data_IF_943677957259
#
_entry.id   IF_943677957259
#
_cell.length_a   1.000
_cell.length_b   1.000
_cell.length_c   1.000
_cell.angle_alpha   90.00
_cell.angle_beta   90.00
_cell.angle_gamma   90.00
#
_symmetry.space_group_name_H-M   'P 1'
#
loop_
_entity.id
_entity.type
_entity.pdbx_description
1 polymer ?
#
# COMPACT_ATOMS: atom_id res chain seq x y z
N UNK A 1 -14.36 9.20 12.63
CA UNK A 1 -13.30 8.77 12.62
C UNK A 1 -13.36 7.85 11.84
N UNK A 2 -12.39 7.54 10.93
CA UNK A 2 -13.08 6.79 9.94
C UNK A 2 -11.37 5.89 9.29
N UNK A 3 -11.71 5.02 8.68
CA UNK A 3 -10.79 4.19 8.12
C UNK A 3 -10.67 4.11 6.75
N UNK A 4 -9.31 4.16 6.33
CA UNK A 4 -9.24 4.19 4.82
C UNK A 4 -8.03 3.29 4.79
N UNK A 5 -8.76 2.17 3.42
CA UNK A 5 -7.69 1.09 3.58
C UNK A 5 -7.02 1.23 1.96
N UNK A 6 -5.86 0.84 1.99
CA UNK A 6 -4.97 0.35 0.75
C UNK A 6 -4.48 -0.55 0.69
N UNK A 7 -5.12 -1.34 -0.88
CA UNK A 7 -4.74 -2.98 -1.01
C UNK A 7 -3.32 -3.31 -1.63
N UNK A 8 -2.49 -4.49 -1.17
CA UNK A 8 -1.34 -4.85 -1.51
C UNK A 8 -1.73 -4.85 -3.47
N UNK A 9 -0.03 -5.25 -3.63
CA UNK A 9 -0.01 -5.82 -5.39
C UNK A 9 -0.48 -6.97 -5.57
N UNK A 10 -1.15 -6.90 -6.50
CA UNK A 10 -2.48 -7.98 -7.09
C UNK A 10 -3.45 -8.31 -6.55
N UNK A 11 -3.90 -7.29 -5.55
CA UNK A 11 -5.30 -7.26 -4.64
C UNK A 11 -6.47 -6.30 -5.39
N UNK A 12 -7.51 -6.16 -4.97
CA UNK A 12 -8.96 -4.89 -5.25
C UNK A 12 -9.24 -4.21 -3.73
N UNK A 13 -10.03 -3.64 -3.83
CA UNK A 13 -10.97 -3.19 -3.30
C UNK A 13 -11.70 -3.89 -2.21
N UNK A 14 -11.88 -5.40 -2.71
CA UNK A 14 -12.73 -6.66 -1.98
C UNK A 14 -11.75 -6.96 -0.84
N UNK A 15 -10.75 -7.13 -1.26
CA UNK A 15 -10.22 -7.43 -0.50
C UNK A 15 -9.76 -6.93 1.16
N UNK A 16 -10.01 -6.21 1.24
CA UNK A 16 -10.52 -5.54 2.92
C UNK A 16 -12.18 -5.55 3.48
N UNK A 17 -12.59 -6.47 2.85
CA UNK A 17 -14.17 -6.36 3.08
C UNK A 17 -14.23 -7.02 4.16
N UNK A 18 -13.73 -8.41 4.60
CA UNK A 18 -13.94 -9.80 5.69
C UNK A 18 -13.02 -8.63 6.33
N UNK A 19 -12.18 -7.71 6.91
CA UNK A 19 -11.78 -6.64 7.76
C UNK A 19 -12.73 -5.68 7.85
N UNK A 20 -13.30 -4.83 7.06
CA UNK A 20 -14.51 -3.82 7.11
C UNK A 20 -15.90 -4.43 7.71
N UNK A 21 -15.86 -5.75 6.91
CA UNK A 21 -17.39 -6.58 7.87
C UNK A 21 -17.21 -6.41 9.49
N UNK A 22 -15.64 -7.16 9.85
CA UNK A 22 -15.93 -7.26 11.67
C UNK A 22 -15.54 -5.83 12.18
N UNK A 23 -14.93 -4.91 11.58
CA UNK A 23 -14.74 -3.33 12.32
C UNK A 23 -16.06 -2.77 12.21
N UNK A 24 -17.26 -3.39 11.64
CA UNK A 24 -18.42 -2.57 12.23
C UNK A 24 -19.23 -2.60 13.13
N UNK A 25 -19.48 -1.08 13.74
CA UNK A 25 -19.65 0.07 12.78
C UNK A 25 -19.17 0.98 12.54
N UNK A 26 -17.22 0.83 12.49
CA UNK A 26 -16.43 1.94 12.14
C UNK A 26 -16.73 2.14 10.72
N UNK A 27 -16.91 3.32 10.37
CA UNK A 27 -16.94 4.44 8.37
C UNK A 27 -15.64 3.46 8.09
N UNK A 28 -15.59 2.74 6.82
CA UNK A 28 -14.68 2.58 6.73
C UNK A 28 -14.57 2.70 4.86
N UNK A 29 -13.88 2.93 4.21
CA UNK A 29 -13.50 2.70 2.47
C UNK A 29 -12.33 2.46 2.23
N UNK A 30 -12.40 1.51 0.91
CA UNK A 30 -11.03 1.05 0.53
C UNK A 30 -10.91 2.24 -0.85
N UNK A 31 -9.20 2.46 -1.36
CA UNK A 31 -9.30 3.07 -1.89
C UNK A 31 -8.65 1.75 -3.02
N UNK A 32 -8.69 2.33 -4.44
CA UNK A 32 -7.93 1.63 -5.38
C UNK A 32 -6.81 2.13 -5.99
N UNK A 33 -5.86 1.14 -5.31
CA UNK A 33 -4.72 1.35 -5.86
C UNK A 33 -4.11 1.13 -7.75
N UNK A 34 -5.07 0.63 -8.05
CA UNK A 34 -4.75 0.42 -9.76
C UNK A 34 -6.05 0.69 -10.53
N UNK A 35 -6.60 1.58 -10.09
CA UNK A 35 -7.91 2.02 -10.77
C UNK A 35 -8.07 2.56 -11.99
N UNK A 36 -6.36 2.49 -12.39
CA UNK A 36 -6.35 2.88 -13.89
C UNK A 36 -4.93 2.40 -14.57
N UNK A 37 -5.10 1.79 -15.86
CA UNK A 37 -3.95 1.05 -16.21
C UNK A 37 -3.07 1.62 -16.41
N UNK A 38 -1.68 1.26 -15.84
CA UNK A 38 -0.47 2.03 -16.84
C UNK A 38 0.27 2.81 -15.86
N UNK A 39 -0.55 3.16 -14.68
CA UNK A 39 -0.12 4.15 -13.78
C UNK A 39 1.39 3.65 -13.26
N UNK A 40 2.42 4.46 -13.28
CA UNK A 40 3.61 4.47 -12.34
C UNK A 40 3.03 4.54 -11.22
N UNK A 41 4.11 4.38 -9.74
CA UNK A 41 4.18 4.26 -8.29
C UNK A 41 3.79 5.59 -8.17
N UNK A 42 4.57 6.74 -8.60
CA UNK A 42 4.35 8.04 -8.54
C UNK A 42 2.83 8.52 -9.12
N UNK A 43 2.67 8.27 -9.80
CA UNK A 43 1.20 8.84 -10.37
C UNK A 43 -0.29 8.50 -9.77
N UNK A 44 0.06 6.88 -9.05
CA UNK A 44 -0.89 6.06 -8.37
C UNK A 44 -0.61 7.29 -6.81
N UNK A 45 0.52 7.35 -6.24
CA UNK A 45 1.03 8.34 -5.49
C UNK A 45 0.30 9.21 -5.34
N UNK A 46 0.16 10.21 -6.60
CA UNK A 46 -0.32 11.43 -6.35
C UNK A 46 -1.83 11.24 -6.69
N UNK A 47 -2.27 10.80 -7.31
CA UNK A 47 -4.00 10.26 -6.97
C UNK A 47 -4.53 10.09 -5.91
N UNK A 48 -4.04 8.90 -5.21
CA UNK A 48 -3.91 8.75 -3.48
C UNK A 48 -4.27 10.00 -2.97
N UNK A 49 -3.20 10.66 -2.88
CA UNK A 49 -3.12 12.09 -2.49
C UNK A 49 -3.43 12.97 -2.64
N UNK A 50 -4.50 13.26 -3.83
CA UNK A 50 -5.42 14.18 -4.27
C UNK A 50 -7.20 13.67 -3.46
N UNK A 51 -6.95 12.64 -3.27
CA UNK A 51 -8.28 12.21 -2.91
C UNK A 51 -7.97 11.59 -0.86
N UNK A 52 -7.02 11.66 -0.35
CA UNK A 52 -7.35 12.01 0.66
C UNK A 52 -7.11 13.24 1.13
N UNK A 53 -6.64 14.57 0.26
CA UNK A 53 -6.86 15.88 0.86
C UNK A 53 -8.03 16.43 0.66
N UNK A 54 -9.49 15.59 0.16
CA UNK A 54 -10.83 15.96 0.02
C UNK A 54 -11.48 15.19 0.90
N UNK A 55 -10.61 14.27 2.18
CA UNK A 55 -11.19 13.93 3.17
C UNK A 55 -11.36 15.02 4.14
N UNK A 56 -12.91 15.13 4.84
CA UNK A 56 -12.97 16.31 5.72
C UNK A 56 -12.87 15.15 7.04
N UNK A 57 -13.36 14.38 7.25
CA UNK A 57 -12.98 13.64 8.46
C UNK A 57 -11.95 13.12 9.02
N UNK A 58 -11.40 13.01 10.29
CA UNK A 58 -10.80 12.66 10.41
C UNK A 58 -9.97 11.07 10.34
N UNK A 59 -9.32 10.68 10.02
CA UNK A 59 -8.74 9.15 9.62
C UNK A 59 -7.51 8.45 9.76
N UNK A 60 -7.70 7.44 9.94
CA UNK A 60 -6.75 6.24 9.69
C UNK A 60 -5.83 5.91 8.98
N UNK A 61 -4.81 5.75 8.04
CA UNK A 61 -4.93 5.19 6.98
C UNK A 61 -4.10 3.54 7.05
N UNK A 62 -4.68 2.90 6.42
CA UNK A 62 -4.56 1.28 6.46
C UNK A 62 -3.68 0.63 5.15
N UNK A 63 -3.06 0.13 5.67
CA UNK A 63 -2.42 -0.59 4.32
C UNK A 63 -1.58 -1.55 4.37
N UNK A 64 -1.79 -2.74 3.45
CA UNK A 64 -0.92 -3.72 3.50
C UNK A 64 0.05 -3.88 2.48
N UNK A 65 1.27 -4.37 2.27
CA UNK A 65 2.27 -4.53 1.30
C UNK A 65 2.49 -3.49 0.82
N UNK A 66 2.13 -3.41 -0.36
CA UNK A 66 2.23 -2.29 -1.49
C UNK A 66 1.20 -1.14 -0.85
N UNK A 67 0.44 -1.46 -0.33
CA UNK A 67 -0.84 -0.04 -0.03
C UNK A 67 0.30 0.80 2.10
N UNK A 68 0.55 -0.25 2.27
CA UNK A 68 1.34 -0.28 3.44
C UNK A 68 2.55 0.88 2.78
N UNK A 69 3.54 0.95 2.08
CA UNK A 69 4.63 1.29 1.21
C UNK A 69 4.20 2.92 1.12
N UNK A 70 3.05 2.91 0.30
CA UNK A 70 1.95 3.84 -0.08
C UNK A 70 1.39 5.19 1.01
N UNK A 71 1.04 4.13 2.20
CA UNK A 71 0.68 4.84 3.16
C UNK A 71 1.90 5.51 4.00
N UNK A 72 2.95 5.19 4.03
CA UNK A 72 3.79 5.73 4.45
C UNK A 72 4.78 6.37 4.25
N UNK A 73 4.82 6.18 2.31
CA UNK A 73 5.21 7.44 1.72
C UNK A 73 4.41 9.25 2.48
N UNK A 74 2.67 8.72 1.70
CA UNK A 74 2.18 9.62 1.65
C UNK A 74 2.33 10.28 3.57
N UNK A 75 2.26 9.42 4.53
CA UNK A 75 2.06 10.32 5.82
C UNK A 75 3.30 11.59 5.86
N UNK A 76 4.31 11.52 4.75
CA UNK A 76 5.38 13.02 5.08
C UNK A 76 4.58 14.22 4.44
N UNK A 77 3.42 13.88 4.08
CA UNK A 77 2.30 15.07 3.37
C UNK A 77 1.52 15.33 4.39
N UNK A 78 1.42 16.84 4.27
CA UNK A 78 0.56 17.63 5.17
C UNK A 78 -0.87 17.24 4.70
N UNK A 79 -1.23 16.61 5.75
CA UNK A 79 -3.14 16.05 5.80
C UNK A 79 -3.86 16.36 7.35
N UNK A 80 -4.02 17.46 7.50
CA UNK A 80 -4.05 17.62 8.66
C UNK A 80 -5.72 16.75 9.24
N UNK A 81 -6.49 15.79 8.32
CA UNK A 81 -7.44 14.69 9.05
C UNK A 81 -6.40 13.49 9.25
N UNK A 82 -5.39 13.55 8.70
CA UNK A 82 -4.32 11.97 8.94
C UNK A 82 -4.08 12.22 10.58
N UNK A 83 -4.35 11.13 11.27
CA UNK A 83 -4.62 10.56 12.86
C UNK A 83 -3.38 9.30 13.13
N UNK A 84 -3.21 8.73 11.99
CA UNK A 84 -2.10 7.42 12.70
C UNK A 84 -2.59 6.98 11.01
N UNK A 85 -1.24 5.28 11.58
CA UNK A 85 -1.11 4.59 10.74
C UNK A 85 -1.57 2.88 10.90
N UNK A 86 -1.78 2.09 9.99
CA UNK A 86 -1.87 1.15 10.78
C UNK A 86 -1.15 0.22 9.41
N UNK A 87 0.25 -0.27 9.13
CA UNK A 87 0.90 -0.85 8.25
C UNK A 87 1.32 -2.15 8.63
N UNK A 88 0.41 -3.27 7.83
CA UNK A 88 0.65 -4.63 7.60
C UNK A 88 1.53 -5.38 7.02
N UNK A 89 2.72 -6.32 7.16
CA UNK A 89 3.22 -6.60 6.11
C UNK A 89 4.17 -5.79 5.25
N UNK A 90 4.59 -4.53 5.62
CA UNK A 90 4.76 -3.38 5.09
C UNK A 90 6.65 -2.94 5.13
N UNK A 91 6.99 -3.51 3.66
CA UNK A 91 8.71 -2.89 3.51
C UNK A 91 8.47 -1.75 3.60
N UNK A 92 9.31 -0.72 4.38
CA UNK A 92 10.06 0.45 4.43
C UNK A 92 11.94 0.68 3.95
N UNK A 93 12.35 -0.21 3.31
CA UNK A 93 13.41 0.08 3.31
C UNK A 93 13.87 -1.70 2.09
N UNK A 94 13.25 -1.21 0.71
CA UNK A 94 13.08 -2.29 -0.19
C UNK A 94 14.93 -2.27 -1.58
N UNK A 95 15.35 -0.92 -1.23
CA UNK A 95 16.73 -0.60 -2.07
C UNK A 95 17.85 -2.19 -1.33
N UNK A 96 17.94 -2.33 -0.28
CA UNK A 96 18.74 -3.98 0.24
C UNK A 96 18.22 -5.26 0.32
N UNK A 97 16.84 -5.16 0.23
CA UNK A 97 16.37 -6.32 0.04
C UNK A 97 16.60 -7.50 -1.00
N UNK A 98 17.00 -8.25 -0.41
CA UNK A 98 17.45 -9.78 -1.50
C UNK A 98 16.19 -10.30 -1.99
N UNK A 99 15.76 -10.42 -1.07
CA UNK A 99 14.36 -11.30 -0.88
C UNK A 99 13.37 -10.31 -2.83
N UNK A 100 13.24 -9.43 -1.85
CA UNK A 100 12.43 -8.14 -2.97
C UNK A 100 13.34 -8.69 -4.49
N UNK A 101 14.20 -8.27 -4.28
CA UNK A 101 14.59 -8.87 -5.56
C UNK A 101 14.30 -9.77 -6.38
N UNK A 102 14.19 -11.20 -5.63
CA UNK A 102 14.08 -12.45 -5.70
C UNK A 102 12.37 -12.49 -6.20
N UNK A 103 11.70 -11.77 -5.49
CA UNK A 103 10.01 -11.75 -6.07
C UNK A 103 9.78 -10.88 -7.13
N UNK A 104 10.50 -10.06 -7.63
CA UNK A 104 10.59 -9.33 -9.18
C UNK A 104 11.04 -10.29 -10.01
N UNK A 105 11.89 -11.06 -9.62
CA UNK A 105 12.43 -12.19 -10.86
C UNK A 105 10.92 -12.90 -11.01
N UNK A 106 10.48 -13.61 -9.57
CA UNK A 106 9.36 -14.56 -9.95
C UNK A 106 7.80 -13.73 -10.49
N UNK A 107 7.69 -12.82 -10.18
CA UNK A 107 6.61 -12.19 -10.49
C UNK A 107 6.71 -12.27 -12.13
N UNK A 108 8.34 -11.89 -13.11
CA UNK A 108 8.41 -11.85 -14.77
C UNK A 108 7.82 -13.40 -14.74
N UNK A 109 8.54 -14.26 -14.18
CA UNK A 109 8.65 -15.42 -14.76
C UNK A 109 7.17 -16.89 -14.83
N UNK A 110 6.21 -15.63 -13.75
CA UNK A 110 4.78 -16.59 -13.66
C UNK A 110 4.13 -15.81 -14.72
N UNK A 111 3.05 -17.02 -15.15
CA UNK A 111 2.29 -16.54 -16.83
C UNK A 111 1.46 -15.56 -16.68
N UNK A 112 0.73 -14.48 -17.22
CA UNK A 112 0.08 -13.68 -17.87
C UNK A 112 -1.37 -14.14 -16.84
N UNK A 113 -2.21 -15.43 -16.97
CA UNK A 113 -3.19 -15.58 -16.73
C UNK A 113 -3.33 -15.93 -15.20
N UNK A 114 -2.60 -15.62 -14.35
CA UNK A 114 -1.92 -15.89 -12.62
C UNK A 114 -2.77 -14.44 -12.35
N UNK A 115 -2.55 -13.40 -13.17
CA UNK A 115 -2.54 -12.15 -13.06
C UNK A 115 -4.17 -11.63 -13.70
N UNK A 116 -4.70 -12.62 -14.65
CA UNK A 116 -5.65 -12.02 -15.60
C UNK A 116 -7.08 -12.23 -14.03
N UNK A 117 -6.92 -13.39 -13.18
CA UNK A 117 -8.30 -13.13 -11.94
C UNK A 117 -8.34 -12.35 -11.52
N UNK A 118 -7.43 -11.48 -11.42
CA UNK A 118 -7.43 -10.06 -10.32
C UNK A 118 -7.86 -9.10 -11.24
N UNK A 119 -8.21 -8.48 -12.42
CA UNK A 119 -8.23 -7.59 -13.43
C UNK A 119 -6.23 -6.88 -12.83
N UNK A 120 -5.53 -7.15 -12.78
CA UNK A 120 -4.40 -6.48 -12.54
C UNK A 120 -3.41 -6.50 -13.70
N UNK A 121 -2.96 -5.60 -14.08
CA UNK A 121 -2.32 -5.68 -15.16
C UNK A 121 -0.51 -6.51 -14.86
N UNK A 122 -0.17 -7.46 -15.25
CA UNK A 122 0.97 -7.70 -15.12
C UNK A 122 2.21 -6.49 -15.18
N UNK A 123 2.24 -6.00 -16.51
CA UNK A 123 3.05 -5.09 -16.62
C UNK A 123 3.22 -3.85 -15.82
N UNK A 124 1.94 -3.73 -15.52
CA UNK A 124 1.89 -2.57 -14.41
C UNK A 124 2.75 -3.02 -13.09
N UNK A 125 2.11 -3.89 -12.71
CA UNK A 125 2.79 -4.71 -11.38
C UNK A 125 4.09 -4.94 -11.64
N UNK A 126 4.76 -5.00 -12.44
CA UNK A 126 6.25 -5.54 -12.72
C UNK A 126 6.88 -3.95 -12.73
N UNK A 127 6.36 -3.09 -13.29
CA UNK A 127 6.96 -1.62 -13.05
C UNK A 127 6.72 -0.83 -11.97
N UNK A 128 5.95 -0.56 -11.44
CA UNK A 128 5.69 -0.26 -9.94
C UNK A 128 6.79 -0.85 -9.16
N UNK A 129 7.00 -2.30 -8.97
CA UNK A 129 8.25 -3.27 -8.57
C UNK A 129 9.29 -2.71 -8.68
N UNK A 130 9.54 -2.21 -10.07
CA UNK A 130 10.65 -1.89 -10.41
C UNK A 130 11.34 -0.65 -9.72
N UNK A 131 9.75 0.44 -9.74
CA UNK A 131 10.56 1.54 -9.40
C UNK A 131 10.55 1.58 -7.78
N UNK A 132 9.75 0.89 -7.37
CA UNK A 132 10.06 0.78 -5.94
C UNK A 132 11.11 0.23 -5.74
N UNK A 133 11.92 -0.25 -6.38
CA UNK A 133 13.41 -1.52 -6.11
C UNK A 133 14.73 -0.27 -5.40
N UNK A 134 14.66 1.12 -5.73
CA UNK A 134 15.12 2.28 -5.18
C UNK A 134 14.36 2.69 -3.88
N UNK A 135 13.28 2.66 -3.65
CA UNK A 135 12.89 2.78 -2.10
C UNK A 135 13.52 2.99 -1.08
N UNK A 136 13.48 4.11 -0.39
CA UNK A 136 14.24 3.81 0.92
C UNK A 136 13.45 5.00 1.68
N UNK A 137 12.29 4.10 2.68
CA UNK A 137 11.52 5.39 4.18
C UNK A 137 12.17 5.56 5.15
N UNK A 138 13.62 4.72 5.53
CA UNK A 138 13.96 4.49 6.93
C UNK A 138 14.07 6.73 7.51
N UNK A 139 14.02 7.48 6.86
CA UNK A 139 13.47 8.57 7.16
C UNK A 139 12.25 9.19 7.62
N UNK A 140 11.39 8.76 7.22
CA UNK A 140 10.09 9.12 7.17
C UNK A 140 9.54 8.18 8.25
N UNK A 141 10.57 6.84 8.46
CA UNK A 141 9.69 6.40 9.87
C UNK A 141 10.40 6.86 11.08
N UNK A 142 11.50 7.54 10.67
CA UNK A 142 12.27 7.93 12.45
C UNK A 142 11.69 9.28 12.76
N UNK A 143 11.03 10.15 11.78
CA UNK A 143 10.53 11.48 11.87
C UNK A 143 9.10 11.47 11.58
N UNK A 144 8.37 10.51 11.26
CA UNK A 144 6.85 9.94 11.35
C UNK A 144 6.04 10.69 13.09
N UNK A 145 5.52 11.58 12.83
CA UNK A 145 5.00 11.82 14.23
C UNK A 145 3.51 11.18 14.61
N UNK A 146 2.90 10.52 13.78
CA UNK A 146 1.96 10.00 13.57
C UNK A 146 1.81 8.29 14.59
N UNK A 147 0.53 8.34 15.52
CA UNK A 147 0.35 6.90 15.69
C UNK A 147 0.39 6.10 14.91
N UNK A 148 1.49 5.36 15.12
CA UNK A 148 1.48 3.80 14.17
C UNK A 148 1.46 2.49 14.14
N UNK A 149 0.35 1.39 13.99
CA UNK A 149 0.37 0.01 14.65
C UNK A 149 1.04 -0.62 13.23
N UNK A 150 2.37 -1.34 13.36
CA UNK A 150 2.46 -2.16 12.77
C UNK A 150 2.37 -3.80 13.15
N UNK A 151 1.83 -4.44 12.12
CA UNK A 151 1.62 -5.75 12.05
C UNK A 151 2.23 -6.72 10.95
N UNK A 152 3.01 -7.82 11.75
CA UNK A 152 3.79 -8.91 10.59
C UNK A 152 3.63 -10.03 11.21
N UNK A 153 3.74 -10.99 10.23
CA UNK A 153 3.31 -12.44 10.44
C UNK A 153 4.46 -12.88 11.38
N UNK A 154 4.57 -13.69 12.38
CA UNK A 154 5.49 -14.45 12.81
C UNK A 154 6.37 -15.39 12.11
N UNK A 155 5.93 -15.41 10.88
CA UNK A 155 6.81 -16.51 10.11
C UNK A 155 6.87 -15.47 8.84
N UNK A 156 6.46 -14.07 8.75
CA UNK A 156 6.70 -13.41 7.38
C UNK A 156 8.51 -12.88 7.32
N UNK A 157 9.47 -13.43 6.41
CA UNK A 157 10.56 -13.64 6.11
C UNK A 157 10.96 -12.69 5.56
N UNK A 158 10.09 -11.96 4.81
CA UNK A 158 9.90 -10.78 3.60
C UNK A 158 9.98 -9.48 4.07
N UNK A 159 8.97 -9.12 5.02
CA UNK A 159 9.05 -7.73 5.73
C UNK A 159 9.92 -7.29 7.32
#
# INVERSE_FOLDING_TARGET
MKLIFLHGLGQDVLSWQGVQFALSPLHSKTFDIFSHQKESYQEVKERLMERLQQESEPFILVGLSLGGVLALDLSRQDFPQLKGLVLAGTQYKLNTNPLYRLQILLFRLLPKHVFEKQDANKQQMLQILTELKGLNLTDTVKVCPLPSLVICGSKDWAN
#
